data_IF_499822003851
#
_entry.id   IF_499822003851
#
_cell.length_a   1.000
_cell.length_b   1.000
_cell.length_c   1.000
_cell.angle_alpha   90.00
_cell.angle_beta   90.00
_cell.angle_gamma   90.00
#
_symmetry.space_group_name_H-M   'P 1'
#
loop_
_entity.id
_entity.type
_entity.pdbx_description
1 polymer ?
#
# COMPACT_ATOMS: atom_id res chain seq x y z
N UNK A 1 -6.59 -3.40 -0.23
CA UNK A 1 -6.62 -3.71 1.47
C UNK A 1 -7.67 -3.17 2.29
N UNK A 2 -9.26 -3.04 1.25
CA UNK A 2 -10.06 -4.43 2.18
C UNK A 2 -10.07 -5.55 2.76
N UNK A 3 -9.05 -5.68 2.42
CA UNK A 3 -8.88 -7.36 2.56
C UNK A 3 -8.56 -8.34 3.96
N UNK A 4 -8.24 -7.40 5.02
CA UNK A 4 -7.49 -7.91 6.24
C UNK A 4 -8.92 -8.00 7.22
N UNK A 5 -9.68 -7.12 6.76
CA UNK A 5 -11.05 -7.01 7.97
C UNK A 5 -11.89 -8.49 8.77
N UNK A 6 -11.83 -9.49 7.59
CA UNK A 6 -13.04 -10.41 7.48
C UNK A 6 -12.39 -11.58 8.41
N UNK A 7 -11.24 -11.72 9.16
CA UNK A 7 -10.77 -12.81 9.32
C UNK A 7 -10.63 -12.26 11.16
N UNK A 8 -10.94 -11.52 11.88
CA UNK A 8 -10.56 -11.65 13.08
C UNK A 8 -11.57 -11.70 13.90
N UNK A 9 -12.93 -11.61 13.18
CA UNK A 9 -14.08 -11.71 13.81
C UNK A 9 -14.42 -13.08 14.54
N UNK A 10 -13.75 -13.97 14.35
CA UNK A 10 -13.91 -15.36 14.17
C UNK A 10 -13.36 -16.18 15.73
N UNK A 11 -12.67 -15.81 16.44
CA UNK A 11 -11.80 -16.24 17.54
C UNK A 11 -12.48 -16.33 18.83
N UNK A 12 -12.74 -14.80 19.38
CA UNK A 12 -13.54 -14.40 20.30
C UNK A 12 -14.66 -15.11 21.25
N UNK A 13 -15.63 -15.53 20.16
CA UNK A 13 -16.78 -16.58 20.97
C UNK A 13 -16.81 -17.92 21.30
N UNK A 14 -15.89 -18.52 20.94
CA UNK A 14 -15.33 -19.98 21.11
C UNK A 14 -14.76 -21.14 22.09
N UNK A 15 -13.84 -19.98 23.08
CA UNK A 15 -13.34 -20.46 23.52
C UNK A 15 -13.37 -19.67 25.18
N UNK A 16 -14.53 -20.11 26.06
CA UNK A 16 -14.30 -19.84 27.77
C UNK A 16 -13.60 -20.35 28.22
N UNK A 17 -12.19 -19.80 28.25
CA UNK A 17 -11.03 -19.72 29.27
C UNK A 17 -11.61 -19.22 30.73
N UNK A 18 -11.19 -20.30 31.73
CA UNK A 18 -11.42 -19.17 33.08
C UNK A 18 -10.34 -18.46 33.56
N UNK A 19 -11.03 -17.69 34.13
CA UNK A 19 -10.19 -16.46 34.44
C UNK A 19 -8.99 -17.11 35.75
N UNK A 20 -7.79 -15.80 35.20
CA UNK A 20 -6.74 -16.42 35.70
C UNK A 20 -6.48 -15.80 37.11
N UNK A 21 -6.15 -15.93 38.33
CA UNK A 21 -5.97 -16.06 39.82
C UNK A 21 -4.93 -14.23 39.32
N UNK A 22 -4.93 -13.39 40.64
CA UNK A 22 -3.84 -12.08 40.86
C UNK A 22 -2.86 -12.99 41.77
N UNK A 23 -2.01 -13.62 41.72
CA UNK A 23 -1.06 -13.53 42.11
C UNK A 23 -0.12 -14.52 41.88
N UNK A 24 0.90 -13.38 41.53
CA UNK A 24 2.86 -13.74 41.59
C UNK A 24 3.60 -13.46 40.88
N UNK A 25 3.72 -11.87 41.05
CA UNK A 25 5.37 -11.14 40.39
C UNK A 25 6.36 -11.86 41.23
N UNK A 26 6.94 -12.65 40.64
CA UNK A 26 8.19 -12.88 41.82
C UNK A 26 9.28 -11.56 40.93
N UNK A 27 9.60 -11.00 41.32
CA UNK A 27 11.03 -10.51 41.20
C UNK A 27 12.10 -11.04 41.46
N UNK A 28 13.08 -11.64 40.23
CA UNK A 28 14.19 -12.14 40.70
C UNK A 28 15.37 -10.65 40.08
N UNK A 29 15.95 -10.33 40.69
CA UNK A 29 17.32 -9.24 40.64
C UNK A 29 18.18 -10.15 40.57
N UNK A 30 18.58 -10.12 39.18
CA UNK A 30 19.79 -11.06 38.96
C UNK A 30 20.91 -9.29 38.82
N UNK A 31 22.40 -9.81 39.11
CA UNK A 31 23.08 -8.63 39.33
C UNK A 31 24.02 -8.53 38.22
N UNK A 32 24.03 -7.28 37.59
CA UNK A 32 24.87 -6.71 36.36
C UNK A 32 26.16 -7.34 36.58
N UNK A 33 27.05 -8.33 36.13
CA UNK A 33 28.24 -8.16 35.42
C UNK A 33 28.51 -7.44 34.40
N UNK A 34 29.46 -6.48 34.85
CA UNK A 34 30.20 -5.70 33.78
C UNK A 34 31.45 -6.65 33.21
N UNK A 35 31.01 -7.06 31.64
CA UNK A 35 31.62 -7.77 31.15
C UNK A 35 32.75 -6.41 30.26
N UNK A 36 34.29 -6.59 30.54
CA UNK A 36 34.99 -5.11 30.29
C UNK A 36 35.70 -6.64 29.14
N UNK A 37 35.06 -6.49 28.01
CA UNK A 37 35.80 -7.48 26.33
C UNK A 37 36.15 -6.16 25.33
N UNK A 38 37.89 -6.26 25.51
CA UNK A 38 38.26 -5.05 24.48
C UNK A 38 37.32 -4.95 23.02
N UNK A 39 36.79 -3.88 22.60
CA UNK A 39 36.24 -3.49 21.55
C UNK A 39 36.85 -4.25 19.90
N UNK A 40 36.61 -4.52 19.20
CA UNK A 40 37.07 -4.91 18.57
C UNK A 40 37.93 -4.35 17.53
N UNK A 41 38.87 -3.53 17.51
CA UNK A 41 39.54 -2.55 16.10
C UNK A 41 39.36 -3.59 14.72
N UNK A 42 38.89 -2.70 13.75
CA UNK A 42 38.59 -3.39 12.56
C UNK A 42 37.57 -2.83 11.78
N UNK A 43 37.64 -1.17 11.30
CA UNK A 43 37.11 -0.71 10.68
C UNK A 43 37.41 -1.16 9.03
N UNK A 44 36.80 -2.41 8.77
CA UNK A 44 36.99 -2.66 7.42
C UNK A 44 36.88 -1.36 6.68
N UNK A 45 37.30 -0.73 5.32
CA UNK A 45 36.74 0.64 4.40
C UNK A 45 35.74 -0.32 4.06
N UNK A 46 34.54 0.20 3.59
CA UNK A 46 33.86 -0.10 2.82
C UNK A 46 34.09 -0.68 1.63
N UNK A 47 34.15 -1.90 1.52
CA UNK A 47 34.34 -2.40 0.10
C UNK A 47 33.39 -1.65 -1.17
N UNK A 48 33.42 -1.26 -2.10
CA UNK A 48 33.01 -0.90 -2.76
C UNK A 48 31.51 -1.79 -3.68
N UNK A 49 30.72 -2.04 -2.72
CA UNK A 49 29.64 -3.04 -3.37
C UNK A 49 29.52 -3.03 -4.82
N UNK A 50 29.84 -3.46 -5.78
CA UNK A 50 29.75 -3.96 -7.24
C UNK A 50 28.40 -4.74 -7.25
N UNK A 51 26.99 -4.13 -7.51
CA UNK A 51 25.51 -4.40 -7.64
C UNK A 51 25.97 -5.15 -8.87
N UNK A 52 25.34 -6.57 -8.89
CA UNK A 52 25.67 -7.58 -9.62
C UNK A 52 24.92 -6.97 -11.39
N UNK A 53 25.68 -7.04 -12.31
CA UNK A 53 25.21 -6.33 -13.50
C UNK A 53 22.95 -6.56 -14.27
N UNK A 54 22.71 -7.83 -13.48
CA UNK A 54 21.52 -7.95 -13.37
C UNK A 54 20.61 -6.91 -12.44
N UNK A 55 21.18 -6.45 -11.37
CA UNK A 55 20.48 -5.64 -10.62
C UNK A 55 20.64 -4.25 -11.61
N UNK A 56 21.76 -3.49 -11.63
CA UNK A 56 22.23 -2.51 -12.57
C UNK A 56 21.03 -2.88 -13.88
N UNK A 57 21.03 -3.68 -14.59
CA UNK A 57 19.31 -3.59 -15.56
C UNK A 57 18.18 -3.33 -15.08
N UNK A 58 18.23 -3.90 -13.99
CA UNK A 58 17.02 -3.74 -13.11
C UNK A 58 16.12 -2.10 -13.14
N UNK A 59 17.88 -1.90 -12.66
CA UNK A 59 17.49 -0.60 -12.58
C UNK A 59 17.10 0.74 -13.26
N UNK A 60 17.97 0.36 -14.57
CA UNK A 60 17.76 0.86 -15.40
C UNK A 60 16.12 0.89 -16.47
N UNK A 61 15.81 -0.28 -16.33
CA UNK A 61 14.49 -0.64 -16.83
C UNK A 61 13.60 0.27 -16.35
N UNK A 62 13.53 0.08 -14.26
CA UNK A 62 12.77 0.58 -13.41
C UNK A 62 12.65 2.25 -13.91
N UNK A 63 14.04 3.13 -14.08
CA UNK A 63 13.90 4.39 -14.63
C UNK A 63 12.95 5.18 -15.43
N UNK A 64 13.50 3.60 -17.34
CA UNK A 64 12.43 3.92 -18.41
C UNK A 64 10.92 3.76 -17.92
N UNK A 65 10.69 2.89 -16.90
CA UNK A 65 9.55 2.55 -16.72
C UNK A 65 8.55 4.03 -15.41
N UNK A 66 10.07 4.48 -14.60
CA UNK A 66 9.38 5.81 -14.09
C UNK A 66 9.51 7.14 -15.24
N UNK A 67 9.90 7.16 -15.89
CA UNK A 67 9.97 8.26 -17.06
C UNK A 67 9.03 7.79 -17.63
N UNK A 68 8.34 6.80 -17.81
CA UNK A 68 6.93 6.34 -18.63
C UNK A 68 7.10 6.25 -20.17
N UNK A 69 8.24 5.99 -20.16
CA UNK A 69 8.73 4.94 -22.02
C UNK A 69 7.13 4.14 -22.40
N UNK A 70 7.36 3.38 -21.11
CA UNK A 70 6.29 2.56 -21.04
C UNK A 70 5.06 2.68 -20.45
N UNK A 71 4.23 2.98 -20.87
CA UNK A 71 2.95 3.19 -20.00
C UNK A 71 2.33 1.93 -18.81
N UNK A 72 1.45 2.00 -18.33
CA UNK A 72 1.21 0.67 -17.63
C UNK A 72 -0.10 -0.06 -18.40
N UNK A 73 -0.01 -1.21 -18.70
CA UNK A 73 -0.47 -2.08 -19.21
C UNK A 73 0.19 -2.31 -21.17
N UNK A 74 1.27 -1.57 -21.22
CA UNK A 74 1.74 -1.43 -22.49
C UNK A 74 3.28 -2.68 -22.58
N UNK A 75 3.44 -3.35 -23.29
CA UNK A 75 4.87 -4.22 -23.79
C UNK A 75 6.00 -3.74 -23.30
N UNK A 76 6.94 -3.97 -22.81
CA UNK A 76 8.02 -3.53 -22.91
C UNK A 76 8.62 -4.46 -23.73
N UNK A 77 10.25 -4.07 -24.09
CA UNK A 77 10.71 -4.59 -25.40
C UNK A 77 11.16 -5.85 -25.05
N UNK A 78 10.88 -7.02 -26.12
CA UNK A 78 11.87 -8.40 -25.63
C UNK A 78 12.65 -8.44 -24.97
N UNK A 79 13.28 -9.43 -24.12
CA UNK A 79 14.51 -9.87 -23.50
C UNK A 79 15.72 -9.64 -24.50
N UNK A 80 15.49 -9.62 -25.88
CA UNK A 80 16.44 -10.09 -26.95
C UNK A 80 16.81 -8.76 -27.46
N UNK A 81 15.53 -7.68 -27.10
CA UNK A 81 16.09 -6.40 -28.06
C UNK A 81 16.26 -5.78 -26.43
N UNK A 82 16.18 -5.63 -25.13
CA UNK A 82 16.68 -5.58 -24.18
C UNK A 82 18.10 -5.76 -23.72
N UNK A 83 18.65 -7.14 -24.30
CA UNK A 83 19.98 -7.40 -24.30
C UNK A 83 20.90 -6.40 -25.37
N UNK A 84 20.74 -5.94 -26.05
CA UNK A 84 20.71 -5.79 -27.36
C UNK A 84 21.11 -4.41 -26.77
N UNK A 85 19.78 -3.40 -26.54
CA UNK A 85 20.18 -2.17 -26.04
C UNK A 85 20.91 -1.62 -24.82
N UNK A 86 20.84 -3.00 -24.09
CA UNK A 86 22.25 -2.87 -22.44
C UNK A 86 23.37 -3.49 -23.55
N UNK A 87 23.73 -4.15 -23.91
CA UNK A 87 25.35 -4.63 -24.14
C UNK A 87 25.25 -5.50 -23.78
N UNK A 88 24.29 -6.71 -23.01
CA UNK A 88 24.30 -7.80 -21.86
C UNK A 88 24.21 -8.72 -22.54
N UNK A 89 24.33 -9.79 -21.77
CA UNK A 89 23.47 -11.53 -22.27
C UNK A 89 21.81 -11.42 -22.22
N UNK A 90 20.97 -12.01 -22.67
CA UNK A 90 19.79 -12.32 -22.25
C UNK A 90 19.44 -12.94 -21.20
N UNK A 91 20.43 -13.62 -20.25
CA UNK A 91 20.13 -14.46 -19.10
C UNK A 91 20.22 -13.39 -18.02
N UNK A 92 21.25 -12.36 -18.45
CA UNK A 92 21.82 -11.07 -17.47
C UNK A 92 19.66 -10.17 -17.66
N UNK A 93 19.28 -10.19 -18.72
CA UNK A 93 17.96 -9.18 -18.82
C UNK A 93 16.69 -10.16 -17.97
N UNK A 94 16.36 -11.54 -18.67
CA UNK A 94 15.77 -12.46 -18.25
C UNK A 94 15.36 -12.19 -16.22
N UNK A 95 16.86 -12.32 -15.78
CA UNK A 95 17.10 -12.45 -14.35
C UNK A 95 16.48 -10.73 -13.76
N UNK A 96 16.86 -9.63 -14.57
CA UNK A 96 16.38 -8.30 -13.84
C UNK A 96 14.89 -8.85 -14.32
N UNK A 97 14.26 -9.09 -15.15
CA UNK A 97 13.16 -8.98 -15.66
C UNK A 97 11.86 -9.88 -14.53
N UNK A 98 12.55 -11.51 -14.39
CA UNK A 98 12.04 -12.33 -13.17
C UNK A 98 12.40 -11.21 -12.07
N UNK A 99 12.80 -10.22 -11.22
CA UNK A 99 13.27 -9.82 -10.19
C UNK A 99 11.73 -8.39 -10.49
N UNK A 100 11.60 -7.72 -11.50
CA UNK A 100 11.02 -7.15 -11.66
C UNK A 100 9.38 -7.49 -11.51
N UNK A 101 9.03 -9.00 -12.08
CA UNK A 101 7.93 -9.28 -12.32
C UNK A 101 7.46 -10.19 -10.45
N UNK A 102 8.44 -10.45 -9.83
CA UNK A 102 8.19 -10.81 -8.27
C UNK A 102 7.72 -9.88 -7.65
N UNK A 103 7.98 -8.29 -7.72
CA UNK A 103 8.27 -7.01 -7.29
C UNK A 103 6.23 -6.23 -7.90
N UNK A 104 6.05 -7.17 -8.85
CA UNK A 104 4.74 -6.70 -9.78
C UNK A 104 5.33 -5.73 -10.38
N UNK A 105 5.70 -5.00 -10.75
CA UNK A 105 6.16 -4.38 -11.33
C UNK A 105 6.10 -4.79 -13.29
N UNK A 106 6.01 -5.84 -13.51
CA UNK A 106 6.35 -6.00 -14.89
C UNK A 106 5.02 -7.61 -15.08
N UNK A 107 4.40 -7.90 -15.97
CA UNK A 107 3.48 -9.40 -15.83
C UNK A 107 4.08 -10.06 -17.18
N UNK A 108 4.53 -11.22 -16.93
CA UNK A 108 4.76 -12.21 -17.96
C UNK A 108 3.32 -12.49 -18.77
N UNK A 109 2.98 -12.43 -19.78
CA UNK A 109 1.85 -13.21 -20.57
C UNK A 109 2.19 -14.34 -21.92
N UNK A 110 1.98 -15.30 -20.97
CA UNK A 110 2.79 -16.21 -22.08
C UNK A 110 2.57 -16.40 -23.81
N UNK A 111 3.77 -16.23 -24.78
CA UNK A 111 3.29 -16.01 -26.02
C UNK A 111 2.75 -14.60 -26.36
N UNK A 112 2.81 -13.53 -25.71
CA UNK A 112 2.26 -12.20 -25.63
C UNK A 112 3.46 -11.55 -25.31
N UNK A 113 4.46 -11.96 -24.60
CA UNK A 113 5.42 -10.69 -24.28
C UNK A 113 5.62 -10.39 -22.57
N UNK A 114 6.39 -9.27 -22.21
CA UNK A 114 6.16 -8.71 -20.35
C UNK A 114 5.57 -7.51 -21.21
N UNK A 115 4.73 -7.38 -19.70
CA UNK A 115 3.82 -6.07 -19.86
C UNK A 115 4.24 -5.21 -18.69
N UNK A 116 4.20 -3.78 -18.76
CA UNK A 116 4.25 -3.08 -17.48
C UNK A 116 2.47 -3.22 -16.72
N UNK A 117 3.07 -3.94 -15.17
CA UNK A 117 1.42 -4.48 -14.72
C UNK A 117 0.61 -3.00 -14.79
N UNK A 118 -0.67 -3.20 -14.23
CA UNK A 118 -1.38 -1.70 -14.28
C UNK A 118 -2.22 -2.31 -13.00
N UNK A 119 -3.21 -0.94 -12.46
CA UNK A 119 -4.07 -1.28 -11.69
C UNK A 119 -5.76 -1.33 -12.57
N UNK A 120 -5.31 -0.79 -13.22
CA UNK A 120 -6.60 -1.13 -14.32
C UNK A 120 -7.05 -2.95 -14.87
N UNK A 121 -6.38 -3.66 -14.67
CA UNK A 121 -6.59 -5.11 -14.94
C UNK A 121 -7.28 -5.37 -13.28
N UNK A 122 -8.45 -5.87 -13.17
CA UNK A 122 -8.77 -6.12 -11.90
C UNK A 122 -8.32 -7.39 -11.08
N UNK A 123 -8.28 -8.42 -12.45
CA UNK A 123 -7.80 -9.74 -11.92
C UNK A 123 -6.39 -9.69 -11.29
N UNK A 124 -5.88 -8.43 -10.99
CA UNK A 124 -4.40 -9.09 -10.32
C UNK A 124 -4.37 -8.66 -8.73
N UNK A 125 -5.08 -7.92 -9.14
CA UNK A 125 -4.82 -7.06 -7.29
C UNK A 125 -5.64 -8.23 -6.03
N UNK A 126 -6.54 -9.17 -6.18
CA UNK A 126 -7.24 -9.86 -5.64
C UNK A 126 -7.31 -11.32 -5.44
N UNK A 127 -6.55 -12.03 -5.85
CA UNK A 127 -6.42 -13.86 -6.18
C UNK A 127 -6.62 -14.13 -4.75
N UNK A 128 -6.20 -13.66 -3.38
CA UNK A 128 -6.20 -14.28 -2.52
C UNK A 128 -7.18 -14.07 -1.22
N UNK A 129 -7.66 -12.60 -1.38
CA UNK A 129 -8.19 -11.51 -0.22
C UNK A 129 -9.81 -11.30 -1.04
N UNK A 130 -11.01 -12.22 -0.76
CA UNK A 130 -12.26 -11.51 -0.96
C UNK A 130 -12.68 -11.28 0.52
N UNK A 131 -13.07 -10.31 0.57
CA UNK A 131 -14.42 -9.70 1.82
C UNK A 131 -15.99 -10.27 2.01
N UNK A 132 -15.89 -11.44 2.46
CA UNK A 132 -16.96 -12.25 2.64
C UNK A 132 -18.37 -11.54 3.82
N UNK A 133 -19.21 -11.19 3.06
CA UNK A 133 -20.50 -11.35 4.17
C UNK A 133 -20.20 -12.93 5.30
N UNK A 134 -21.06 -11.99 6.69
CA UNK A 134 -20.82 -13.26 7.71
C UNK A 134 -21.94 -14.08 7.55
N UNK A 135 -22.62 -13.57 6.97
CA UNK A 135 -24.70 -14.53 6.23
C UNK A 135 -24.44 -13.74 4.89
N UNK A 136 -24.76 -14.97 4.14
CA UNK A 136 -25.47 -14.48 2.48
C UNK A 136 -24.56 -14.82 1.48
N UNK A 137 -24.86 -14.25 0.17
CA UNK A 137 -23.62 -14.44 -0.63
C UNK A 137 -23.07 -13.25 -1.11
N UNK A 138 -21.71 -13.53 -1.14
CA UNK A 138 -20.71 -12.65 -1.88
C UNK A 138 -21.11 -12.31 -3.25
N UNK A 139 -21.63 -12.76 -3.51
CA UNK A 139 -22.14 -12.15 -4.99
C UNK A 139 -23.60 -10.92 -4.99
N UNK A 140 -23.92 -10.95 -4.04
CA UNK A 140 -24.92 -9.91 -3.76
C UNK A 140 -24.86 -8.36 -3.58
N UNK A 141 -23.43 -8.59 -2.86
CA UNK A 141 -23.47 -7.44 -2.16
C UNK A 141 -22.92 -6.10 -3.47
N UNK A 142 -22.84 -6.42 -4.51
CA UNK A 142 -22.14 -5.43 -5.94
C UNK A 142 -20.31 -5.23 -5.94
N UNK A 143 -20.41 -3.54 -6.15
CA UNK A 143 -19.43 -3.04 -6.53
C UNK A 143 -19.67 -1.98 -4.52
N UNK A 144 -18.96 -1.39 -4.27
CA UNK A 144 -18.89 -0.21 -3.26
C UNK A 144 -19.02 0.63 -3.95
N UNK A 145 -20.52 1.06 -3.11
CA UNK A 145 -20.87 2.81 -3.46
C UNK A 145 -19.74 3.78 -2.85
N UNK A 146 -19.38 5.20 -3.68
CA UNK A 146 -18.19 5.78 -3.24
C UNK A 146 -19.34 6.98 -2.52
N UNK A 147 -19.54 7.68 -1.35
CA UNK A 147 -19.43 8.91 -0.75
C UNK A 147 -18.19 9.80 -0.62
N UNK A 148 -18.32 10.76 -1.33
CA UNK A 148 -17.06 11.84 -0.82
C UNK A 148 -17.80 12.89 -0.12
N UNK A 149 -17.53 13.06 1.12
CA UNK A 149 -17.84 13.96 1.93
C UNK A 149 -17.06 15.45 2.00
N UNK A 150 -16.05 15.34 1.93
CA UNK A 150 -15.21 16.39 1.49
C UNK A 150 -14.22 16.20 0.44
N UNK A 151 -13.21 17.28 -0.29
CA UNK A 151 -12.30 17.16 -1.04
C UNK A 151 -11.61 18.53 -1.58
N UNK A 152 -10.49 18.92 -0.85
CA UNK A 152 -10.00 19.98 -0.50
C UNK A 152 -8.59 20.01 -1.35
N UNK A 153 -7.86 21.23 -1.02
CA UNK A 153 -6.67 20.82 -1.02
C UNK A 153 -5.93 22.00 0.11
N UNK A 154 -4.99 21.38 0.97
CA UNK A 154 -4.70 21.89 1.87
C UNK A 154 -3.42 22.13 2.21
N UNK A 155 -3.04 22.46 3.63
CA UNK A 155 -1.48 22.92 3.78
C UNK A 155 -1.31 21.39 4.97
N UNK A 156 -0.15 20.68 4.49
CA UNK A 156 0.09 19.33 5.26
C UNK A 156 0.87 19.56 6.90
N UNK A 157 -0.50 19.31 7.69
CA UNK A 157 0.57 19.17 9.06
C UNK A 157 1.98 18.79 8.58
N UNK A 158 2.72 19.06 9.95
CA UNK A 158 4.14 18.18 10.59
C UNK A 158 3.84 16.47 10.62
N UNK A 159 2.38 16.47 10.85
CA UNK A 159 2.79 14.41 11.08
C UNK A 159 2.26 14.37 9.23
N UNK A 160 1.52 14.38 8.76
CA UNK A 160 1.64 14.45 7.27
C UNK A 160 2.52 14.63 5.94
N UNK A 161 3.56 15.93 6.64
CA UNK A 161 4.90 15.89 6.14
C UNK A 161 5.56 15.16 5.72
N UNK A 162 5.88 14.81 7.14
CA UNK A 162 6.51 13.97 7.69
C UNK A 162 6.58 12.31 7.31
N UNK A 163 5.28 11.84 6.78
CA UNK A 163 5.03 10.82 6.55
C UNK A 163 5.31 10.66 4.82
N UNK A 164 4.33 11.92 4.40
CA UNK A 164 4.88 11.90 2.39
C UNK A 164 5.80 12.23 2.34
N UNK A 165 6.49 12.41 3.50
CA UNK A 165 8.20 12.65 2.97
C UNK A 165 8.24 14.44 2.13
N UNK A 166 7.26 15.36 2.71
CA UNK A 166 7.00 16.63 2.24
C UNK A 166 7.84 17.71 3.16
N UNK A 167 7.93 18.87 2.31
CA UNK A 167 7.97 19.74 3.53
C UNK A 167 6.93 20.51 4.58
N UNK A 168 7.34 20.62 5.52
CA UNK A 168 6.11 21.58 6.27
C UNK A 168 4.87 22.60 5.42
N UNK A 169 3.91 22.31 5.37
CA UNK A 169 3.11 23.32 4.79
C UNK A 169 3.46 23.34 3.52
N UNK A 170 3.44 22.01 2.65
CA UNK A 170 3.46 21.95 1.20
C UNK A 170 1.83 21.37 1.08
N UNK A 171 1.43 21.53 -0.30
CA UNK A 171 -0.27 21.35 -0.26
C UNK A 171 -0.35 19.89 -0.88
N UNK A 172 -0.90 19.24 -0.05
CA UNK A 172 -1.91 18.21 -0.33
C UNK A 172 -3.40 18.25 -0.30
N UNK A 173 -3.76 17.23 -1.34
CA UNK A 173 -5.24 17.10 -1.23
C UNK A 173 -5.42 16.29 -0.68
N UNK A 174 -6.66 16.57 0.50
CA UNK A 174 -7.14 15.37 1.07
C UNK A 174 -8.68 15.18 1.23
N UNK A 175 -9.08 14.17 1.11
CA UNK A 175 -10.45 13.65 0.66
C UNK A 175 -10.42 12.38 2.02
N UNK A 176 -12.04 12.91 2.53
CA UNK A 176 -12.83 12.07 3.56
C UNK A 176 -13.56 11.49 2.43
N UNK A 177 -14.20 10.24 2.63
CA UNK A 177 -14.86 9.51 2.07
C UNK A 177 -15.53 8.42 2.76
N UNK A 178 -16.79 7.98 2.49
CA UNK A 178 -17.49 6.64 2.95
C UNK A 178 -17.57 5.52 2.14
N UNK A 179 -17.27 5.03 1.67
CA UNK A 179 -17.58 3.60 1.26
C UNK A 179 -18.74 2.59 1.94
N UNK A 180 -19.68 2.54 0.82
CA UNK A 180 -20.90 1.41 1.32
C UNK A 180 -21.01 0.43 0.43
N UNK A 181 -21.61 -0.63 1.21
CA UNK A 181 -21.82 -1.92 0.71
C UNK A 181 -22.99 -2.48 0.47
N UNK A 182 -23.99 -2.56 -0.42
CA UNK A 182 -25.86 -2.97 -0.05
C UNK A 182 -26.24 -1.69 0.50
N UNK A 183 -25.57 -0.24 0.47
CA UNK A 183 -26.10 1.01 1.16
C UNK A 183 -26.18 1.38 2.58
N UNK A 184 -24.90 0.21 3.01
CA UNK A 184 -24.74 0.10 4.25
C UNK A 184 -23.69 0.76 4.41
N UNK A 185 -23.11 1.57 5.34
CA UNK A 185 -21.27 2.48 5.43
C UNK A 185 -20.77 1.86 6.07
N UNK A 186 -19.71 1.03 5.17
CA UNK A 186 -19.01 0.29 6.09
C UNK A 186 -17.63 1.12 6.26
N UNK A 187 -16.98 1.59 5.35
CA UNK A 187 -15.44 2.13 5.71
C UNK A 187 -15.64 3.64 5.71
N UNK A 188 -15.14 4.46 6.41
CA UNK A 188 -14.64 6.22 6.67
C UNK A 188 -13.03 5.70 6.42
N UNK A 189 -12.86 6.82 5.26
CA UNK A 189 -11.85 7.10 4.92
C UNK A 189 -11.14 8.27 4.78
N UNK A 190 -10.06 8.89 5.57
CA UNK A 190 -9.35 10.15 5.32
C UNK A 190 -8.00 9.21 4.45
N UNK A 191 -8.10 10.36 3.54
CA UNK A 191 -6.85 10.24 2.51
C UNK A 191 -6.05 11.46 1.98
N UNK A 192 -4.54 12.01 2.14
CA UNK A 192 -3.86 12.93 1.88
C UNK A 192 -2.84 12.24 0.49
N UNK A 193 -2.73 13.28 -0.02
CA UNK A 193 -2.26 12.83 -1.25
C UNK A 193 -0.90 14.14 -1.75
N UNK A 194 0.23 14.18 -2.28
CA UNK A 194 0.84 15.37 -2.90
C UNK A 194 0.02 16.10 -3.78
N UNK A 195 -0.13 17.43 -3.63
CA UNK A 195 -0.75 18.07 -4.31
C UNK A 195 0.08 18.52 -5.73
N UNK A 196 1.69 17.77 -5.44
CA UNK A 196 2.05 18.33 -7.38
C UNK A 196 1.93 17.26 -7.51
N UNK A 197 1.67 16.12 -7.30
CA UNK A 197 1.44 15.22 -7.88
C UNK A 197 0.04 14.74 -8.25
N UNK A 198 -0.68 15.19 -7.69
CA UNK A 198 -2.36 14.87 -7.74
C UNK A 198 -2.74 16.54 -8.02
N UNK A 199 -2.03 17.32 -9.50
CA UNK A 199 -3.15 18.65 -9.36
C UNK A 199 -4.32 18.33 -10.54
N UNK A 200 -5.14 19.07 -9.64
CA UNK A 200 -6.81 18.94 -10.58
C UNK A 200 -7.55 18.17 -9.98
N UNK A 201 -7.12 17.10 -9.06
CA UNK A 201 -7.65 16.14 -8.31
C UNK A 201 -9.14 16.53 -8.06
N UNK A 202 -9.96 16.35 -7.94
CA UNK A 202 -11.52 16.68 -7.34
C UNK A 202 -12.47 15.65 -6.78
N UNK A 203 -13.54 16.40 -6.26
CA UNK A 203 -14.31 15.29 -5.45
C UNK A 203 -15.01 14.50 -6.06
N UNK A 204 -15.31 15.42 -7.40
CA UNK A 204 -16.64 14.71 -8.45
C UNK A 204 -15.49 13.29 -9.06
N UNK A 205 -14.66 13.75 -9.36
CA UNK A 205 -13.77 12.60 -10.28
C UNK A 205 -13.62 11.80 -9.05
N UNK A 206 -13.22 11.60 -7.67
CA UNK A 206 -13.06 10.62 -7.00
C UNK A 206 -14.67 9.76 -6.81
N UNK A 207 -15.49 10.12 -6.47
CA UNK A 207 -16.69 9.94 -6.83
C UNK A 207 -17.40 9.15 -8.16
N UNK A 208 -17.19 9.88 -8.83
CA UNK A 208 -17.79 9.04 -10.21
C UNK A 208 -16.97 7.96 -10.68
N UNK A 209 -15.37 8.04 -10.54
CA UNK A 209 -15.02 7.29 -11.11
C UNK A 209 -15.29 5.21 -10.95
N UNK A 210 -15.42 4.55 -11.94
CA UNK A 210 -16.34 3.42 -11.64
C UNK A 210 -15.02 2.13 -11.49
N UNK A 211 -14.03 2.37 -11.86
CA UNK A 211 -12.81 1.83 -11.15
C UNK A 211 -12.07 1.94 -10.00
N UNK A 212 -11.28 0.75 -9.83
CA UNK A 212 -10.30 0.52 -8.71
C UNK A 212 -9.72 2.67 -8.25
N UNK A 213 -9.59 2.95 -7.15
CA UNK A 213 -8.67 4.52 -6.91
C UNK A 213 -7.56 4.42 -8.09
N UNK A 214 -6.70 3.38 -7.36
CA UNK A 214 -5.28 3.26 -7.64
C UNK A 214 -5.63 3.73 -9.35
N UNK A 215 -6.23 3.07 -9.83
CA UNK A 215 -6.14 2.88 -11.69
C UNK A 215 -6.65 4.14 -12.39
N UNK A 216 -7.79 4.96 -11.20
CA UNK A 216 -7.88 6.22 -11.38
C UNK A 216 -6.40 7.30 -11.89
N UNK A 217 -5.42 6.72 -10.40
CA UNK A 217 -4.20 7.77 -10.02
C UNK A 217 -2.75 7.35 -10.90
N UNK A 218 -3.14 6.63 -11.76
CA UNK A 218 -2.42 5.63 -12.30
C UNK A 218 -2.66 6.49 -14.55
N UNK A 219 -3.87 6.37 -14.29
CA UNK A 219 -4.55 6.91 -15.79
C UNK A 219 -4.64 9.00 -15.91
N UNK A 220 -4.69 8.89 -15.06
CA UNK A 220 -5.54 10.60 -14.79
C UNK A 220 -3.71 11.14 -14.13
N UNK A 221 -3.25 10.86 -13.20
CA UNK A 221 -2.49 11.66 -12.72
C UNK A 221 -1.27 11.04 -12.91
N UNK A 222 -0.73 9.79 -13.66
CA UNK A 222 0.43 9.40 -14.12
C UNK A 222 1.22 8.88 -13.01
N UNK A 223 0.51 8.66 -11.73
CA UNK A 223 0.71 8.19 -10.31
C UNK A 223 0.41 6.83 -9.71
N UNK A 224 1.53 5.85 -10.33
CA UNK A 224 1.65 4.03 -9.85
C UNK A 224 1.56 3.51 -8.23
N UNK A 225 0.74 3.55 -7.88
CA UNK A 225 0.83 2.73 -6.76
C UNK A 225 1.40 1.27 -6.57
N UNK A 226 2.90 1.37 -6.48
CA UNK A 226 3.88 -0.10 -6.25
C UNK A 226 4.02 -1.30 -5.23
N UNK A 227 4.10 -0.36 -3.86
CA UNK A 227 4.08 -0.92 -2.90
C UNK A 227 3.00 -0.39 -1.56
N UNK A 228 2.59 -1.15 -0.72
CA UNK A 228 1.88 -0.33 0.57
C UNK A 228 2.18 -0.48 1.82
N UNK A 229 2.61 0.22 3.04
CA UNK A 229 2.33 -0.42 4.41
C UNK A 229 1.30 -0.33 4.88
N UNK A 230 0.88 -0.99 6.04
CA UNK A 230 0.03 -1.07 6.77
C UNK A 230 0.15 -1.32 8.22
N UNK A 231 -0.41 -0.50 9.04
CA UNK A 231 -0.55 -0.46 10.36
C UNK A 231 -2.00 -0.59 10.48
N UNK A 232 -2.73 -2.07 11.37
CA UNK A 232 -3.73 -2.60 11.53
C UNK A 232 -3.80 -2.37 13.72
N UNK A 233 -5.08 -1.32 13.76
CA UNK A 233 -5.34 -1.65 15.45
C UNK A 233 -6.96 -2.04 14.89
N UNK A 234 -7.22 -2.42 16.42
CA UNK A 234 -8.71 -2.14 17.49
C UNK A 234 -8.69 -0.83 17.93
N UNK A 235 -9.98 -0.12 17.38
CA UNK A 235 -10.11 0.86 17.99
C UNK A 235 -11.80 0.94 18.52
N UNK A 236 -11.95 2.25 19.16
CA UNK A 236 -13.28 2.38 19.54
C UNK A 236 -13.94 3.67 18.39
N UNK A 237 -14.83 3.50 17.46
CA UNK A 237 -15.31 5.70 16.95
C UNK A 237 -15.22 6.35 18.17
N UNK A 238 -14.96 7.81 17.32
CA UNK A 238 -15.54 9.00 18.14
C UNK A 238 -16.72 8.82 17.60
N UNK A 239 -17.36 9.99 17.90
CA UNK A 239 -18.81 10.39 18.00
C UNK A 239 -19.65 10.89 16.31
N UNK A 240 -18.41 11.35 15.75
CA UNK A 240 -18.43 12.11 14.03
C UNK A 240 -18.55 10.22 13.56
N UNK A 241 -17.28 9.66 13.61
CA UNK A 241 -17.28 8.27 13.26
C UNK A 241 -18.36 7.36 13.10
N UNK A 242 -18.72 7.48 14.42
CA UNK A 242 -20.50 6.44 14.97
C UNK A 242 -21.61 7.22 14.08
N UNK A 243 -21.68 8.39 14.07
CA UNK A 243 -22.22 8.79 13.48
C UNK A 243 -22.36 8.43 11.55
N UNK A 244 -21.54 8.64 10.98
CA UNK A 244 -20.87 8.49 9.51
C UNK A 244 -21.11 7.31 9.24
N UNK A 245 -21.20 6.03 10.23
CA UNK A 245 -20.78 4.69 9.87
C UNK A 245 -21.83 4.11 10.32
N UNK A 246 -23.18 5.04 11.04
CA UNK A 246 -24.15 4.12 11.67
C UNK A 246 -23.78 3.29 12.40
N UNK A 247 -23.21 3.43 13.12
CA UNK A 247 -22.94 2.54 14.38
C UNK A 247 -22.75 2.95 15.62
N UNK A 248 -22.64 2.42 17.07
CA UNK A 248 -22.86 3.34 18.11
C UNK A 248 -21.15 3.12 18.51
N UNK A 249 -21.22 4.20 20.09
CA UNK A 249 -19.01 4.53 19.84
C UNK A 249 -18.95 3.34 21.00
N UNK A 250 -19.15 2.38 21.15
CA UNK A 250 -19.03 0.97 21.85
C UNK A 250 -19.07 -0.08 20.59
N UNK A 251 -18.60 0.25 19.16
CA UNK A 251 -18.81 -0.57 18.89
C UNK A 251 -17.60 -0.57 18.07
N UNK A 252 -17.06 -1.95 17.92
CA UNK A 252 -15.10 -2.02 17.79
C UNK A 252 -14.82 -2.31 16.29
N UNK A 253 -13.79 -0.97 15.62
CA UNK A 253 -13.87 -0.83 14.38
C UNK A 253 -12.11 -1.36 14.26
N UNK A 254 -12.24 -1.73 12.94
CA UNK A 254 -11.06 -1.84 12.57
C UNK A 254 -10.10 -0.81 12.04
N UNK A 255 -9.13 -0.29 12.32
CA UNK A 255 -8.21 0.92 12.11
C UNK A 255 -7.03 0.31 11.28
N UNK A 256 -7.41 1.22 9.71
CA UNK A 256 -5.78 0.68 8.98
C UNK A 256 -5.31 2.04 8.58
N UNK A 257 -4.40 2.25 8.85
CA UNK A 257 -3.12 3.49 8.26
C UNK A 257 -2.69 2.69 7.65
N UNK A 258 -2.54 3.00 6.25
CA UNK A 258 -1.60 2.69 4.91
C UNK A 258 -0.23 3.96 4.51
N UNK A 259 0.10 3.25 4.18
CA UNK A 259 1.07 4.69 3.35
C UNK A 259 1.27 3.73 2.14
N UNK A 260 0.83 4.27 0.92
CA UNK A 260 1.13 3.28 -0.30
C UNK A 260 2.73 4.38 -1.16
N UNK A 261 3.24 3.44 -1.64
CA UNK A 261 4.43 4.58 -2.22
C UNK A 261 4.97 3.97 -4.07
N UNK A 262 4.90 4.93 -4.60
CA UNK A 262 5.32 4.99 -6.37
C UNK A 262 6.90 4.16 -6.53
N UNK A 263 6.99 4.50 -7.40
CA UNK A 263 8.65 3.99 -7.71
C UNK A 263 9.51 4.38 -6.75
N UNK A 264 10.94 3.86 -6.51
CA UNK A 264 11.74 4.60 -5.35
C UNK A 264 11.64 4.95 -3.85
N UNK A 265 10.45 4.13 -3.52
CA UNK A 265 10.10 4.11 -2.19
C UNK A 265 9.46 5.76 -1.80
N UNK A 266 8.96 6.18 -3.03
CA UNK A 266 8.18 7.86 -2.64
C UNK A 266 6.89 7.55 -2.26
N UNK A 267 6.78 8.09 -1.14
CA UNK A 267 5.32 8.00 -0.67
C UNK A 267 4.54 9.35 -1.09
N UNK A 268 2.98 8.27 -1.72
CA UNK A 268 2.29 8.96 -2.58
C UNK A 268 1.02 9.00 -2.10
N UNK A 269 1.11 8.51 -1.41
CA UNK A 269 -0.54 8.34 -0.50
C UNK A 269 -0.62 8.28 1.03
N UNK A 270 -1.11 9.01 2.19
CA UNK A 270 -1.68 8.35 3.34
C UNK A 270 -2.59 8.20 3.24
N UNK A 271 -3.39 6.63 4.14
CA UNK A 271 -4.94 6.97 4.12
C UNK A 271 -5.38 6.01 5.63
N UNK A 272 -6.31 6.78 5.84
CA UNK A 272 -6.11 6.26 7.52
C UNK A 272 -8.03 5.75 7.51
N UNK A 273 -8.22 4.42 7.41
CA UNK A 273 -9.78 4.20 7.51
C UNK A 273 -10.23 3.32 8.81
#
# INVERSE_FOLDING_TARGET
SICLMSYIRYDCERRGSPPIPPNQLHMSSLPFAADNSPAPQGAGLPTPAFSPLYQQIKGLILQSLQQGEWKPGESIPSEMELAARFRVSQGTVRKAIDELAAENLVVRRQGKGTFVATHAEQHVQYRFLKLLPDTGDASVEGPAQRSVIECRRVRASADISRVLALRSGDPVMQAKRILSFAGVPTILEDIWLPGHAFKGLTGEQMANYQGPTYAMFEMDFGVRMVRAEEKIRAVLPDAEQAQLLQVTTATPLLSVERIAYTYNDVPMELRRG
#
